data_IF_094920509912
#
_entry.id   IF_094920509912
#
_cell.length_a   1.000
_cell.length_b   1.000
_cell.length_c   1.000
_cell.angle_alpha   90.00
_cell.angle_beta   90.00
_cell.angle_gamma   90.00
#
_symmetry.space_group_name_H-M   'P 1'
#
loop_
_entity.id
_entity.type
_entity.pdbx_description
1 polymer ?
#
# COMPACT_ATOMS: atom_id res chain seq x y z
N UNK A 1 -13.06 -10.78 36.46
CA UNK A 1 -12.90 -9.96 36.29
C UNK A 1 -12.76 -10.09 34.42
N UNK A 2 -12.16 -11.16 33.72
CA UNK A 2 -12.58 -11.41 32.59
C UNK A 2 -14.34 -11.57 32.34
N UNK A 3 -14.74 -12.47 32.79
CA UNK A 3 -15.88 -12.45 33.01
C UNK A 3 -17.08 -11.34 32.90
N UNK A 4 -16.96 -10.27 33.75
CA UNK A 4 -16.98 -8.96 34.40
C UNK A 4 -17.43 -7.94 32.80
N UNK A 5 -15.66 -8.54 32.04
CA UNK A 5 -15.58 -7.17 30.93
C UNK A 5 -16.34 -8.35 30.23
N UNK A 6 -16.68 -9.19 29.90
CA UNK A 6 -17.21 -10.17 28.59
C UNK A 6 -18.85 -9.87 28.71
N UNK A 7 -19.47 -9.91 30.16
CA UNK A 7 -20.50 -9.66 29.95
C UNK A 7 -20.85 -8.73 29.87
N UNK A 8 -20.39 -7.58 29.99
CA UNK A 8 -20.64 -5.82 29.69
C UNK A 8 -20.52 -5.95 28.31
N UNK A 9 -19.10 -6.14 27.71
CA UNK A 9 -18.74 -6.04 26.43
C UNK A 9 -19.25 -6.86 25.21
N UNK A 10 -20.15 -8.20 25.39
CA UNK A 10 -20.54 -8.61 24.44
C UNK A 10 -22.53 -8.23 24.50
N UNK A 11 -22.66 -7.58 25.95
CA UNK A 11 -24.44 -7.29 25.46
C UNK A 11 -24.57 -6.22 24.84
N UNK A 12 -25.31 -6.47 23.48
CA UNK A 12 -25.85 -5.24 22.69
C UNK A 12 -26.58 -4.39 23.30
N UNK A 13 -27.56 -4.75 24.46
CA UNK A 13 -28.22 -3.79 25.62
C UNK A 13 -27.25 -3.02 26.27
N UNK A 14 -26.12 -3.50 26.36
CA UNK A 14 -25.43 -2.54 27.66
C UNK A 14 -25.04 -1.44 27.06
N UNK A 15 -24.69 0.20 27.60
CA UNK A 15 -24.55 1.21 26.76
C UNK A 15 -22.62 0.97 26.92
N UNK A 16 -22.22 0.24 27.33
CA UNK A 16 -20.60 -0.42 27.19
C UNK A 16 -20.59 -1.61 25.82
N UNK A 17 -21.44 -1.87 25.56
CA UNK A 17 -21.27 -3.15 24.51
C UNK A 17 -20.78 -2.67 23.19
N UNK A 18 -19.87 -3.43 22.95
CA UNK A 18 -19.28 -3.03 21.92
C UNK A 18 -18.25 -1.84 21.66
N UNK A 19 -18.48 -1.53 22.72
CA UNK A 19 -17.49 0.15 22.48
C UNK A 19 -16.31 0.29 22.65
N UNK A 20 -15.86 1.77 23.14
CA UNK A 20 -14.49 2.13 23.30
C UNK A 20 -13.98 1.39 24.44
N UNK A 21 -12.22 1.01 24.60
CA UNK A 21 -11.86 1.54 25.73
C UNK A 21 -12.56 1.81 27.05
N UNK A 22 -12.45 3.47 26.67
CA UNK A 22 -12.73 4.29 28.07
C UNK A 22 -14.59 3.82 28.88
N UNK A 23 -15.15 3.52 27.48
CA UNK A 23 -16.63 3.13 28.11
C UNK A 23 -16.62 1.98 28.99
N UNK A 24 -16.17 0.74 28.40
CA UNK A 24 -15.82 -0.39 29.06
C UNK A 24 -15.08 -0.19 30.12
N UNK A 25 -14.40 0.47 30.55
CA UNK A 25 -13.07 0.90 31.54
C UNK A 25 -14.05 1.21 32.65
N UNK A 26 -14.75 2.36 32.08
CA UNK A 26 -15.69 3.10 33.42
C UNK A 26 -17.38 2.34 33.32
N UNK A 27 -17.48 1.59 32.88
CA UNK A 27 -18.84 0.47 32.95
C UNK A 27 -18.00 -1.08 34.23
N UNK A 28 -17.07 -1.41 34.02
CA UNK A 28 -16.50 -2.34 34.73
C UNK A 28 -15.70 -2.44 35.85
N UNK A 29 -15.25 -0.96 36.03
CA UNK A 29 -14.28 -0.61 37.26
C UNK A 29 -13.34 -0.68 36.98
N UNK A 30 -12.73 -1.76 35.89
CA UNK A 30 -11.66 -2.15 35.71
C UNK A 30 -10.63 -1.27 34.73
N UNK A 31 -8.99 -1.24 35.40
CA UNK A 31 -8.25 -0.16 35.09
C UNK A 31 -8.12 -0.26 32.79
N UNK A 32 -7.80 0.91 32.06
CA UNK A 32 -7.75 0.49 30.93
C UNK A 32 -6.92 0.09 30.59
N UNK A 33 -5.79 0.02 31.26
CA UNK A 33 -4.50 -0.65 30.60
C UNK A 33 -4.85 -2.39 30.82
N UNK A 34 -5.66 -2.86 31.71
CA UNK A 34 -6.28 -4.24 31.62
C UNK A 34 -7.46 -4.45 30.90
N UNK A 35 -8.04 -3.85 30.24
CA UNK A 35 -9.36 -3.44 29.33
C UNK A 35 -8.42 -3.18 28.08
N UNK A 36 -7.43 -2.76 27.72
CA UNK A 36 -6.85 -2.93 26.54
C UNK A 36 -6.51 -4.30 26.53
N UNK A 37 -5.61 -5.05 27.83
CA UNK A 37 -4.84 -6.19 27.37
C UNK A 37 -6.07 -7.25 27.07
N UNK A 38 -7.25 -6.90 28.01
CA UNK A 38 -8.73 -8.36 27.45
C UNK A 38 -9.40 -7.91 25.93
N UNK A 39 -9.26 -6.71 25.87
CA UNK A 39 -9.85 -6.56 24.56
C UNK A 39 -8.73 -6.93 23.25
N UNK A 40 -7.38 -6.97 23.12
CA UNK A 40 -6.55 -7.51 22.71
C UNK A 40 -6.86 -8.88 22.33
N UNK A 41 -7.14 -9.57 22.73
CA UNK A 41 -7.57 -11.06 22.62
C UNK A 41 -9.04 -11.10 22.12
N UNK A 42 -10.22 -10.35 22.00
CA UNK A 42 -11.22 -10.51 21.52
C UNK A 42 -11.00 -10.13 20.09
N UNK A 43 -11.56 -10.99 19.58
CA UNK A 43 -11.65 -10.74 17.89
C UNK A 43 -12.50 -9.84 17.04
N UNK A 44 -13.91 -9.49 17.64
CA UNK A 44 -14.66 -8.95 17.61
C UNK A 44 -13.68 -7.11 17.53
N UNK A 45 -13.09 -6.95 18.50
CA UNK A 45 -12.31 -5.73 18.81
C UNK A 45 -11.41 -5.67 17.96
N UNK A 46 -10.70 -7.01 17.78
CA UNK A 46 -9.16 -6.58 16.83
C UNK A 46 -9.40 -6.56 15.27
N UNK A 47 -10.02 -6.92 14.89
CA UNK A 47 -10.69 -7.15 13.41
C UNK A 47 -11.86 -5.72 13.24
N UNK A 48 -11.85 -4.79 14.08
CA UNK A 48 -12.93 -3.62 13.84
C UNK A 48 -12.36 -2.38 14.13
N UNK A 49 -11.05 -2.31 14.94
CA UNK A 49 -10.15 -1.48 15.27
C UNK A 49 -9.39 -0.53 13.95
N UNK A 50 -9.46 0.36 13.96
CA UNK A 50 -9.28 1.78 13.49
C UNK A 50 -7.59 1.39 12.79
N UNK A 51 -7.79 1.05 11.69
CA UNK A 51 -6.18 1.37 10.94
C UNK A 51 -5.76 2.48 10.14
N UNK A 52 -5.25 2.60 10.51
CA UNK A 52 -4.19 4.20 10.57
C UNK A 52 -4.07 4.25 9.02
N UNK A 53 -4.41 5.44 8.40
CA UNK A 53 -4.43 5.33 6.99
C UNK A 53 -3.18 6.23 6.29
N UNK A 54 -2.74 7.40 6.94
CA UNK A 54 -1.50 7.94 7.26
C UNK A 54 -0.72 7.69 7.77
N UNK A 55 0.73 7.09 7.21
CA UNK A 55 1.89 6.68 8.07
C UNK A 55 3.36 7.31 7.47
N UNK A 56 4.08 7.65 8.56
CA UNK A 56 5.93 7.22 7.79
C UNK A 56 6.28 5.73 6.59
N UNK A 57 6.21 6.28 5.74
CA UNK A 57 6.85 5.17 4.88
C UNK A 57 8.59 5.10 4.48
N UNK A 58 9.60 4.20 4.49
CA UNK A 58 10.63 4.11 3.93
C UNK A 58 10.28 5.42 2.54
N UNK A 59 11.34 6.18 2.28
CA UNK A 59 11.46 6.85 1.80
C UNK A 59 12.53 6.56 0.17
N UNK A 60 12.15 6.43 -0.75
CA UNK A 60 12.60 5.79 -1.74
C UNK A 60 13.74 6.74 -1.92
N UNK A 61 15.39 6.03 -1.17
CA UNK A 61 16.60 6.83 -1.62
C UNK A 61 17.52 6.33 -2.54
N UNK A 62 17.53 7.29 -4.00
CA UNK A 62 18.52 6.82 -4.85
C UNK A 62 19.54 7.77 -4.61
N UNK A 63 20.79 7.78 -5.33
CA UNK A 63 21.84 8.05 -4.50
C UNK A 63 22.33 9.52 -5.53
N UNK A 64 21.99 9.68 -6.79
CA UNK A 64 22.35 10.25 -7.91
C UNK A 64 21.62 10.83 -8.93
N UNK A 65 22.01 11.51 -10.04
CA UNK A 65 21.35 12.03 -11.06
C UNK A 65 21.51 10.64 -11.72
N UNK A 66 20.15 10.23 -12.71
CA UNK A 66 19.99 9.61 -13.39
C UNK A 66 20.44 7.74 -13.41
N UNK A 67 20.48 8.18 -11.75
CA UNK A 67 20.06 6.66 -11.56
C UNK A 67 19.11 5.81 -11.25
N UNK A 68 17.79 6.57 -11.35
CA UNK A 68 16.68 5.58 -11.70
C UNK A 68 15.61 6.39 -11.70
N UNK A 69 14.67 6.14 -12.73
CA UNK A 69 13.99 7.45 -13.32
C UNK A 69 12.55 6.50 -12.92
N UNK A 70 11.48 7.06 -12.63
CA UNK A 70 10.20 6.43 -13.05
C UNK A 70 9.24 6.92 -14.44
N UNK A 71 8.44 5.94 -14.26
CA UNK A 71 7.48 6.66 -15.70
C UNK A 71 6.19 5.88 -16.09
N UNK A 72 5.31 6.61 -16.20
CA UNK A 72 3.59 6.21 -16.14
C UNK A 72 3.23 6.41 -17.13
N UNK A 73 2.08 6.31 -17.68
CA UNK A 73 0.98 6.53 -18.88
C UNK A 73 -0.27 7.18 -18.34
N UNK A 74 -0.10 8.34 -18.34
CA UNK A 74 -1.23 9.57 -17.55
C UNK A 74 -2.56 9.23 -18.88
N UNK A 75 -3.46 8.50 -18.53
CA UNK A 75 -4.90 8.71 -19.79
C UNK A 75 -5.59 10.06 -19.31
N UNK A 76 -5.27 10.88 -20.51
CA UNK A 76 -6.06 11.97 -21.20
C UNK A 76 -7.25 12.03 -22.47
N UNK A 77 -7.91 11.03 -22.15
CA UNK A 77 -9.03 11.15 -23.08
C UNK A 77 -10.22 11.86 -22.42
N UNK A 78 -10.70 11.99 -21.51
CA UNK A 78 -11.77 12.76 -21.15
C UNK A 78 -11.58 14.09 -21.92
N UNK A 79 -10.43 14.45 -22.04
CA UNK A 79 -10.35 15.86 -22.51
C UNK A 79 -9.59 16.06 -24.08
N UNK A 80 -9.20 15.10 -24.44
CA UNK A 80 -8.67 14.50 -26.02
C UNK A 80 -10.01 14.68 -26.98
N UNK A 81 -11.00 15.44 -27.02
CA UNK A 81 -11.91 15.57 -28.01
C UNK A 81 -11.93 16.70 -29.28
N UNK A 82 -9.85 16.55 -29.29
CA UNK A 82 -9.44 16.94 -30.49
C UNK A 82 -9.08 16.03 -31.37
N UNK A 83 -9.49 16.42 -32.66
CA UNK A 83 -8.92 16.00 -34.32
C UNK A 83 -7.93 15.04 -34.09
N UNK A 84 -6.96 15.31 -33.16
CA UNK A 84 -5.22 14.75 -33.23
C UNK A 84 -5.42 13.96 -32.66
N UNK A 85 -5.94 13.08 -32.40
CA UNK A 85 -6.30 11.63 -32.06
C UNK A 85 -5.09 11.40 -30.64
N UNK A 86 -4.27 12.71 -29.81
CA UNK A 86 -3.44 12.30 -28.60
C UNK A 86 -4.41 12.07 -27.51
N UNK A 87 -4.24 10.80 -26.87
CA UNK A 87 -5.19 10.65 -25.64
C UNK A 87 -4.21 10.03 -24.57
N UNK A 88 -3.12 9.61 -24.37
CA UNK A 88 -2.53 9.58 -23.03
C UNK A 88 -0.93 10.30 -23.14
N UNK A 89 -0.21 10.89 -22.22
CA UNK A 89 0.83 11.25 -21.79
C UNK A 89 1.95 10.25 -21.26
N UNK A 90 2.73 10.05 -21.93
CA UNK A 90 3.85 9.38 -21.09
C UNK A 90 4.58 10.23 -20.19
N UNK A 91 4.65 10.31 -18.84
CA UNK A 91 5.24 11.18 -17.83
C UNK A 91 6.78 10.38 -17.13
N UNK A 92 8.14 11.15 -17.20
CA UNK A 92 9.24 10.29 -16.77
C UNK A 92 10.06 11.18 -15.47
N UNK A 93 9.91 10.80 -14.99
CA UNK A 93 10.54 12.00 -13.75
C UNK A 93 12.14 10.74 -12.99
N UNK A 94 12.89 12.02 -13.08
CA UNK A 94 14.35 11.37 -12.17
C UNK A 94 14.09 11.34 -10.78
N UNK A 95 14.33 10.06 -10.37
CA UNK A 95 13.71 10.19 -8.84
C UNK A 95 14.81 11.26 -7.92
N UNK A 96 16.29 11.37 -8.21
CA UNK A 96 16.62 12.18 -7.54
C UNK A 96 16.72 13.83 -7.81
N UNK A 97 16.72 14.63 -8.84
CA UNK A 97 16.59 15.63 -9.36
C UNK A 97 15.34 16.27 -9.17
N UNK A 98 14.00 14.97 -9.54
CA UNK A 98 13.00 15.56 -9.69
C UNK A 98 12.98 15.98 -10.90
N UNK A 99 13.86 16.21 -12.09
CA UNK A 99 13.41 16.78 -13.30
C UNK A 99 12.80 15.64 -14.32
N UNK A 100 11.43 16.68 -14.62
CA UNK A 100 10.40 15.64 -15.41
C UNK A 100 10.25 15.66 -16.89
N UNK A 101 10.28 14.91 -17.51
CA UNK A 101 9.40 14.98 -19.00
C UNK A 101 8.17 14.46 -19.30
N UNK A 102 7.38 14.77 -20.23
CA UNK A 102 6.69 14.44 -20.65
C UNK A 102 6.44 14.82 -22.48
N UNK A 103 5.83 13.23 -23.00
CA UNK A 103 5.38 13.19 -24.57
C UNK A 103 3.93 12.75 -24.52
N UNK A 104 3.30 13.64 -25.64
CA UNK A 104 1.93 12.86 -25.90
C UNK A 104 2.14 11.77 -26.79
N UNK A 105 1.00 10.79 -26.57
CA UNK A 105 1.30 9.75 -27.81
C UNK A 105 -0.72 9.33 -27.65
N UNK A 106 -0.43 9.15 -29.15
CA UNK A 106 -2.20 8.23 -29.69
C UNK A 106 -3.01 7.42 -29.03
N UNK A 107 -1.78 6.54 -28.82
CA UNK A 107 -2.21 5.34 -28.01
C UNK A 107 -0.62 4.45 -27.45
N UNK A 108 -1.22 3.39 -26.60
CA UNK A 108 -0.03 2.62 -25.69
C UNK A 108 -0.02 1.78 -25.98
N UNK A 109 0.35 1.82 -27.41
CA UNK A 109 1.23 0.41 -28.07
C UNK A 109 2.80 1.15 -27.87
N UNK A 110 3.71 -0.30 -27.46
CA UNK A 110 4.69 -0.43 -27.21
C UNK A 110 5.87 0.31 -28.31
N UNK A 111 5.50 0.47 -29.41
CA UNK A 111 5.95 1.37 -30.77
C UNK A 111 6.24 2.93 -30.04
N UNK A 112 4.72 3.24 -30.19
CA UNK A 112 4.82 4.49 -29.73
C UNK A 112 5.50 4.83 -28.26
N UNK A 113 5.70 4.06 -27.05
CA UNK A 113 6.35 4.73 -26.27
C UNK A 113 7.43 4.73 -26.35
N UNK A 114 8.33 3.68 -26.91
CA UNK A 114 9.38 3.26 -27.57
C UNK A 114 9.97 4.88 -28.52
N UNK A 115 9.50 5.08 -29.18
CA UNK A 115 9.57 6.10 -29.83
C UNK A 115 9.64 7.74 -29.22
N UNK A 116 8.56 7.61 -27.70
CA UNK A 116 8.82 8.42 -27.07
C UNK A 116 9.83 9.00 -25.98
N UNK A 117 10.32 7.36 -25.77
CA UNK A 117 11.40 7.62 -24.67
C UNK A 117 13.10 7.67 -25.29
N UNK A 118 12.51 7.26 -26.89
CA UNK A 118 14.19 7.58 -27.73
C UNK A 118 14.09 9.11 -27.78
N UNK A 119 12.68 9.74 -27.68
CA UNK A 119 12.88 11.28 -27.78
C UNK A 119 13.58 11.79 -26.72
N UNK A 120 13.05 11.65 -25.43
CA UNK A 120 13.42 12.24 -24.28
C UNK A 120 15.05 11.88 -24.28
N UNK A 121 15.29 10.58 -24.07
CA UNK A 121 16.68 10.36 -24.58
C UNK A 121 18.22 10.94 -25.50
N UNK A 122 17.16 12.00 -26.63
CA UNK A 122 17.66 12.97 -27.42
C UNK A 122 18.50 14.08 -26.63
N UNK A 123 17.33 14.18 -25.41
CA UNK A 123 17.72 15.25 -24.62
C UNK A 123 19.31 14.89 -23.82
N UNK A 124 19.78 14.23 -23.97
CA UNK A 124 21.11 13.57 -23.45
C UNK A 124 21.47 13.20 -21.85
N UNK A 125 20.31 13.27 -21.52
CA UNK A 125 20.17 12.36 -20.42
C UNK A 125 19.36 10.68 -20.47
N UNK A 126 20.42 9.54 -19.67
CA UNK A 126 19.83 8.58 -20.03
C UNK A 126 20.13 7.59 -18.25
N UNK A 127 18.91 6.91 -17.91
CA UNK A 127 18.94 6.37 -16.51
C UNK A 127 19.69 5.08 -16.64
N UNK A 128 20.42 4.57 -15.64
CA UNK A 128 20.94 3.11 -15.48
C UNK A 128 19.73 2.20 -15.13
N UNK A 129 18.38 2.67 -14.56
CA UNK A 129 17.65 1.70 -14.39
C UNK A 129 15.74 2.60 -14.39
N UNK A 130 15.00 1.88 -14.74
CA UNK A 130 13.89 2.38 -15.20
C UNK A 130 12.49 1.90 -14.42
N UNK A 131 11.83 2.50 -13.53
CA UNK A 131 10.79 1.87 -12.74
C UNK A 131 9.47 1.90 -13.20
N UNK A 132 8.48 1.11 -13.75
CA UNK A 132 7.43 1.26 -14.43
C UNK A 132 6.49 0.85 -13.53
N UNK A 133 5.02 0.26 -14.14
CA UNK A 133 3.84 -0.60 -13.43
C UNK A 133 4.11 -1.72 -14.58
N UNK A 134 3.85 -2.68 -13.87
CA UNK A 134 3.50 -3.77 -14.65
C UNK A 134 2.57 -3.89 -16.45
N UNK A 135 2.69 -3.00 -16.82
CA UNK A 135 1.51 -2.49 -18.24
C UNK A 135 2.43 -3.37 -19.37
N UNK A 136 1.63 -3.75 -19.65
CA UNK A 136 2.06 -4.42 -21.64
C UNK A 136 2.52 -3.21 -22.40
N UNK A 137 2.37 -1.91 -22.09
CA UNK A 137 3.14 -0.72 -22.81
C UNK A 137 4.11 -0.66 -22.53
N UNK A 138 4.84 -1.05 -21.16
CA UNK A 138 6.31 -0.85 -21.16
C UNK A 138 6.70 -2.38 -20.94
N UNK A 139 6.12 -3.30 -20.81
CA UNK A 139 6.47 -5.14 -21.07
C UNK A 139 6.08 -5.42 -22.48
N UNK A 140 7.17 -5.33 -23.37
CA UNK A 140 6.81 -5.17 -24.73
C UNK A 140 8.40 -5.17 -25.64
N UNK A 141 8.68 -6.05 -26.67
CA UNK A 141 9.60 -6.23 -27.66
C UNK A 141 10.33 -4.76 -27.69
N UNK A 142 9.68 -3.83 -28.27
CA UNK A 142 9.86 -2.33 -28.49
C UNK A 142 10.65 -1.67 -27.73
N UNK A 143 10.29 -1.31 -26.42
CA UNK A 143 10.70 -0.85 -25.29
C UNK A 143 12.03 -0.94 -24.42
N UNK A 144 11.70 -2.95 -24.19
CA UNK A 144 13.17 -3.97 -23.94
C UNK A 144 14.08 -3.57 -25.46
N UNK A 145 14.28 -4.04 -26.39
CA UNK A 145 14.66 -3.47 -27.43
C UNK A 145 15.49 -2.20 -27.08
N UNK A 146 15.18 -1.09 -27.00
CA UNK A 146 15.44 0.47 -27.10
C UNK A 146 16.27 0.36 -25.50
N UNK A 147 15.46 -0.48 -24.39
CA UNK A 147 15.94 -0.29 -22.89
C UNK A 147 17.84 -0.81 -23.10
N UNK A 148 17.65 -2.19 -23.64
CA UNK A 148 19.01 -2.67 -23.83
C UNK A 148 19.83 -2.23 -24.92
N UNK A 149 19.50 -1.45 -25.59
CA UNK A 149 20.63 -0.96 -26.42
C UNK A 149 21.74 0.44 -25.62
N UNK A 150 20.46 0.96 -24.60
CA UNK A 150 21.06 1.83 -23.59
C UNK A 150 21.70 1.77 -22.19
N UNK A 151 21.51 0.06 -22.30
CA UNK A 151 21.87 -0.76 -20.99
C UNK A 151 21.13 -0.52 -19.79
N UNK A 152 19.68 0.02 -20.31
CA UNK A 152 18.57 0.45 -19.07
C UNK A 152 18.25 -0.64 -18.35
N UNK A 153 18.10 -0.99 -17.19
CA UNK A 153 17.37 -2.01 -16.41
C UNK A 153 16.19 -1.69 -16.54
N UNK A 154 15.36 -2.12 -17.05
CA UNK A 154 13.37 -1.84 -16.95
C UNK A 154 13.37 -3.07 -15.67
N UNK A 155 12.22 -2.62 -14.38
CA UNK A 155 12.28 -3.57 -13.05
C UNK A 155 10.62 -2.62 -12.74
N UNK A 156 9.55 -3.08 -12.38
CA UNK A 156 8.58 -3.31 -11.93
C UNK A 156 8.18 -3.66 -10.04
N UNK A 157 7.51 -2.69 -9.32
CA UNK A 157 7.22 -3.31 -7.92
C UNK A 157 5.79 -3.29 -8.09
N UNK A 158 5.58 -4.52 -7.28
CA UNK A 158 4.11 -5.30 -6.62
C UNK A 158 3.61 -4.44 -5.92
N UNK A 159 3.99 -4.01 -5.22
CA UNK A 159 3.93 -2.94 -3.96
C UNK A 159 2.70 -1.86 -4.44
N UNK A 160 1.71 -1.72 -3.48
CA UNK A 160 0.51 -0.83 -3.08
C UNK A 160 1.70 0.43 -3.49
N UNK A 161 2.62 0.97 -3.18
CA UNK A 161 3.50 2.23 -3.01
C UNK A 161 4.03 2.29 -4.54
N UNK A 162 3.67 1.81 -5.83
CA UNK A 162 4.16 1.96 -6.85
C UNK A 162 4.79 3.45 -6.91
N UNK A 163 5.74 3.51 -7.77
CA UNK A 163 6.04 4.74 -8.65
C UNK A 163 5.46 6.30 -8.22
N UNK A 164 5.56 6.22 -6.61
CA UNK A 164 4.70 7.41 -6.20
C UNK A 164 5.00 8.66 -6.20
N UNK A 165 6.25 8.65 -6.81
CA UNK A 165 6.75 10.38 -7.55
C UNK A 165 6.52 10.40 -8.93
N UNK A 166 6.33 9.84 -9.80
CA UNK A 166 5.76 10.19 -10.94
C UNK A 166 4.51 10.07 -11.05
N UNK A 167 3.39 9.66 -10.18
CA UNK A 167 2.32 9.82 -9.89
C UNK A 167 2.09 11.21 -9.12
N UNK A 168 2.76 11.74 -8.42
CA UNK A 168 2.67 12.94 -7.85
C UNK A 168 2.92 14.05 -8.81
N UNK A 169 3.80 13.89 -9.40
CA UNK A 169 4.26 14.59 -11.01
C UNK A 169 2.99 14.67 -11.45
N UNK A 170 2.21 13.27 -11.84
CA UNK A 170 1.13 13.40 -12.68
C UNK A 170 -0.08 14.11 -12.13
N UNK A 171 -0.26 14.08 -11.24
CA UNK A 171 -1.35 15.26 -10.31
C UNK A 171 -0.96 16.59 -10.48
N UNK A 172 0.44 17.09 -10.45
CA UNK A 172 1.06 18.34 -10.42
C UNK A 172 0.61 18.77 -12.06
N UNK A 173 1.13 18.15 -13.00
CA UNK A 173 0.83 18.01 -14.39
C UNK A 173 -0.39 18.42 -15.05
N UNK A 174 -1.23 16.99 -14.29
CA UNK A 174 -2.99 17.29 -14.77
C UNK A 174 -3.52 18.61 -13.92
N UNK A 175 -2.92 19.09 -12.82
CA UNK A 175 -3.42 20.24 -12.12
C UNK A 175 -3.42 21.54 -13.22
N UNK A 176 -2.16 21.30 -13.75
CA UNK A 176 -1.92 22.59 -14.59
C UNK A 176 -2.43 22.98 -15.73
N UNK A 177 -2.86 21.67 -16.44
CA UNK A 177 -3.13 21.36 -17.58
C UNK A 177 -4.91 21.75 -17.87
N UNK A 178 -5.31 21.13 -16.66
CA UNK A 178 -6.94 21.91 -16.03
C UNK A 178 -7.35 23.11 -16.14
N UNK A 179 -6.64 23.86 -14.82
CA UNK A 179 -6.38 25.13 -14.55
C UNK A 179 -5.97 26.01 -16.20
N UNK A 180 -5.52 25.71 -17.14
CA UNK A 180 -5.35 26.40 -18.17
C UNK A 180 -6.05 26.30 -19.56
N UNK A 181 -6.85 24.91 -19.25
CA UNK A 181 -8.30 24.73 -19.68
C UNK A 181 -9.42 25.33 -18.87
N UNK A 182 -10.16 25.47 -18.17
CA UNK A 182 -10.35 26.29 -17.33
C UNK A 182 -10.52 27.94 -17.52
N UNK A 183 -9.49 28.65 -17.83
CA UNK A 183 -9.25 29.43 -18.10
C UNK A 183 -9.34 30.54 -19.72
N UNK A 184 -8.56 29.24 -21.02
CA UNK A 184 -9.06 29.18 -21.87
C UNK A 184 -10.11 28.81 -23.12
N UNK A 185 -11.00 27.88 -21.90
CA UNK A 185 -12.14 27.75 -22.54
C UNK A 185 -12.00 26.78 -23.68
N UNK A 186 -10.58 26.16 -23.89
CA UNK A 186 -10.37 25.20 -24.82
C UNK A 186 -9.45 23.86 -24.57
N UNK A 187 -9.37 23.06 -24.93
CA UNK A 187 -8.74 22.15 -24.36
C UNK A 187 -7.69 21.21 -25.42
N UNK A 188 -6.70 22.43 -26.51
CA UNK A 188 -5.95 21.98 -26.63
C UNK A 188 -4.08 21.81 -26.07
N UNK A 189 -4.27 20.49 -24.74
CA UNK A 189 -3.02 20.23 -23.95
C UNK A 189 -2.17 19.88 -24.65
N UNK A 190 -1.99 19.81 -25.95
CA UNK A 190 -0.35 19.13 -26.97
C UNK A 190 0.04 20.43 -26.76
N UNK A 191 -0.56 21.75 -27.16
CA UNK A 191 0.26 22.85 -27.47
C UNK A 191 1.03 23.79 -26.03
N UNK A 192 0.68 22.55 -25.15
CA UNK A 192 0.87 23.38 -23.74
C UNK A 192 1.77 22.92 -22.97
N UNK A 193 1.73 21.37 -23.61
CA UNK A 193 2.16 20.38 -22.54
C UNK A 193 3.57 20.39 -21.78
N UNK A 194 4.96 20.97 -22.82
CA UNK A 194 5.88 21.55 -22.58
C UNK A 194 6.29 22.41 -21.82
N UNK A 195 5.49 23.75 -22.11
CA UNK A 195 5.53 24.87 -21.07
C UNK A 195 4.92 24.10 -19.77
N UNK A 196 3.70 23.57 -19.55
CA UNK A 196 3.92 23.10 -18.23
C UNK A 196 4.39 22.12 -18.01
N UNK A 197 5.79 21.31 -18.11
CA UNK A 197 6.94 20.87 -18.26
C UNK A 197 8.23 21.57 -17.80
N UNK A 198 8.09 22.25 -18.51
CA UNK A 198 9.04 23.54 -18.00
C UNK A 198 8.56 24.40 -16.91
N UNK A 199 7.63 24.98 -16.37
CA UNK A 199 7.35 25.33 -15.64
C UNK A 199 7.41 24.36 -14.17
N UNK A 200 7.37 23.48 -14.28
CA UNK A 200 7.61 22.42 -13.27
C UNK A 200 8.79 22.39 -12.81
N UNK A 201 9.73 22.32 -14.27
CA UNK A 201 11.43 21.85 -13.88
C UNK A 201 12.26 23.58 -13.34
N UNK A 202 11.49 24.13 -13.84
CA UNK A 202 11.93 25.73 -13.04
C UNK A 202 11.02 26.46 -12.02
N UNK A 203 10.29 25.06 -11.26
CA UNK A 203 9.62 26.12 -9.53
C UNK A 203 10.29 25.23 -9.11
N UNK A 204 10.60 26.06 -7.74
CA UNK A 204 11.39 25.51 -6.26
C UNK A 204 10.42 24.45 -6.06
N UNK A 205 11.11 23.05 -6.24
CA UNK A 205 10.29 21.83 -5.80
C UNK A 205 10.88 21.55 -4.35
N UNK A 206 9.57 21.40 -3.57
CA UNK A 206 9.56 21.53 -1.35
C UNK A 206 10.51 20.12 -1.25
N UNK A 207 10.61 19.53 -1.64
CA UNK A 207 11.86 18.43 -0.64
C UNK A 207 13.03 18.68 -1.66
N UNK A 208 12.98 19.23 -2.46
CA UNK A 208 15.06 19.93 -2.57
C UNK A 208 15.25 20.99 -1.96
N UNK A 209 14.17 21.57 -1.62
CA UNK A 209 14.51 23.04 -1.44
C UNK A 209 14.84 24.03 -2.65
N UNK A 210 15.54 23.51 -4.07
CA UNK A 210 15.42 24.27 -5.20
C UNK A 210 14.49 23.57 -6.32
N UNK A 211 15.30 24.01 -7.65
CA UNK A 211 14.45 23.62 -8.94
C UNK A 211 15.27 22.40 -9.63
N UNK A 212 13.71 21.79 -10.04
CA UNK A 212 14.55 20.39 -10.55
C UNK A 212 15.80 20.50 -11.75
N UNK A 213 15.81 21.39 -12.44
CA UNK A 213 16.57 21.48 -13.31
C UNK A 213 18.34 22.79 -12.60
N UNK A 214 18.17 22.88 -11.66
CA UNK A 214 19.14 22.97 -10.86
C UNK A 214 20.29 22.08 -10.24
N UNK A 215 19.71 20.91 -9.98
CA UNK A 215 20.46 19.77 -9.79
C UNK A 215 21.00 19.33 -10.97
N UNK A 216 22.50 19.52 -10.15
CA UNK A 216 23.84 19.06 -11.03
C UNK A 216 24.43 18.14 -10.92
N UNK A 217 26.27 17.87 -10.96
CA UNK A 217 27.24 17.12 -10.66
C UNK A 217 27.41 18.07 -9.48
N UNK A 218 27.59 18.85 -9.08
CA UNK A 218 27.76 20.00 -8.13
C UNK A 218 27.74 19.89 -7.24
N UNK A 219 26.16 19.88 -6.87
CA UNK A 219 25.02 20.17 -5.92
C UNK A 219 24.77 18.85 -5.28
N UNK A 220 24.70 17.31 -6.34
CA UNK A 220 24.71 15.68 -5.69
C UNK A 220 24.95 15.84 -4.05
N UNK A 221 25.94 16.32 -3.81
CA UNK A 221 26.37 16.16 -2.14
C UNK A 221 24.99 17.00 -1.18
N UNK A 222 25.05 17.91 -2.03
CA UNK A 222 23.69 18.63 -1.05
C UNK A 222 22.63 17.92 -1.17
N UNK A 223 22.07 18.00 -2.21
CA UNK A 223 20.36 17.44 -2.78
C UNK A 223 20.69 15.85 -2.33
N UNK A 224 21.90 14.95 -1.96
CA UNK A 224 21.54 13.51 -1.18
C UNK A 224 21.58 13.81 0.51
N UNK A 225 21.86 15.47 0.99
CA UNK A 225 21.63 15.32 2.23
C UNK A 225 20.28 15.83 2.65
N UNK A 226 19.72 17.04 2.16
CA UNK A 226 18.64 17.20 1.87
C UNK A 226 17.40 15.78 1.28
N UNK A 227 18.03 15.08 0.62
CA UNK A 227 16.92 13.78 0.39
C UNK A 227 17.25 12.47 1.69
N UNK A 228 17.78 12.65 2.42
CA UNK A 228 18.24 11.64 3.65
C UNK A 228 17.82 12.67 5.02
N UNK A 229 18.02 13.70 5.19
CA UNK A 229 17.46 14.49 6.14
C UNK A 229 15.69 14.31 6.16
N UNK A 230 15.65 13.89 7.46
CA UNK A 230 13.96 14.01 7.58
C UNK A 230 13.63 12.34 7.84
N UNK A 231 13.94 11.25 7.67
CA UNK A 231 13.90 10.25 8.22
C UNK A 231 13.11 9.98 9.92
N UNK A 232 11.93 9.35 9.97
CA UNK A 232 11.87 9.34 11.63
C UNK A 232 12.93 9.07 12.64
N UNK A 233 13.34 8.98 13.47
CA UNK A 233 13.85 8.72 14.89
C UNK A 233 13.82 7.18 14.61
N UNK A 234 14.65 6.57 15.14
CA UNK A 234 14.88 4.92 15.27
C UNK A 234 13.94 4.76 16.60
N UNK A 235 12.22 4.81 16.54
CA UNK A 235 11.64 4.74 17.27
C UNK A 235 11.49 3.17 18.04
N UNK A 236 11.51 2.65 18.98
CA UNK A 236 11.12 1.54 19.76
C UNK A 236 10.12 0.95 18.81
N UNK A 237 11.00 -0.54 18.59
CA UNK A 237 9.75 -1.49 17.92
C UNK A 237 8.57 -1.94 18.88
N UNK A 238 7.75 -2.08 18.81
CA UNK A 238 6.26 -2.09 19.83
C UNK A 238 6.05 -4.11 19.59
N UNK A 239 6.77 -4.68 18.77
CA UNK A 239 6.84 -6.01 18.20
C UNK A 239 7.87 -6.51 18.26
N UNK A 240 7.97 -8.05 18.81
CA UNK A 240 9.10 -8.78 19.04
C UNK A 240 8.62 -10.22 17.86
N UNK A 241 9.69 -10.85 17.47
CA UNK A 241 9.50 -11.79 16.89
C UNK A 241 9.14 -12.88 17.48
N UNK A 242 8.16 -13.67 16.87
CA UNK A 242 7.33 -14.63 17.43
C UNK A 242 5.64 -14.34 17.31
N UNK A 243 5.76 -12.80 17.64
CA UNK A 243 4.19 -12.41 18.15
C UNK A 243 3.36 -12.56 16.85
N UNK A 244 1.80 -12.50 17.10
CA UNK A 244 1.12 -12.91 16.43
C UNK A 244 0.62 -11.40 16.14
N UNK A 245 0.19 -11.10 15.06
CA UNK A 245 -0.52 -9.98 14.56
C UNK A 245 -1.57 -9.94 13.45
N UNK A 246 -2.58 -9.16 13.36
CA UNK A 246 -3.07 -9.06 11.80
C UNK A 246 -2.57 -8.24 10.84
N UNK A 247 -2.78 -8.44 9.56
CA UNK A 247 -2.66 -7.22 8.61
C UNK A 247 -3.89 -6.43 8.15
N UNK A 248 -3.48 -5.10 7.88
CA UNK A 248 -4.81 -4.23 7.43
C UNK A 248 -5.01 -4.45 6.28
N UNK A 249 -6.18 -4.61 6.05
CA UNK A 249 -6.83 -4.47 4.73
C UNK A 249 -6.78 -3.27 4.15
N UNK A 250 -6.56 -3.46 2.51
CA UNK A 250 -6.22 -1.99 1.91
C UNK A 250 -8.27 -1.71 1.63
N UNK A 251 -8.35 -1.10 2.05
CA UNK A 251 -9.87 -0.52 1.75
C UNK A 251 -10.30 0.53 0.49
N UNK A 252 -10.67 0.14 -0.99
CA UNK A 252 -11.51 1.27 -1.83
C UNK A 252 -12.39 2.40 -0.65
N UNK A 253 -11.98 3.35 -1.32
CA UNK A 253 -12.24 4.60 -1.24
C UNK A 253 -14.03 4.63 -0.71
N UNK A 254 -14.64 3.65 -1.18
CA UNK A 254 -15.93 3.50 -1.32
C UNK A 254 -16.12 2.63 -0.34
N UNK A 255 -14.99 2.15 0.48
CA UNK A 255 -15.16 0.74 1.52
C UNK A 255 -15.96 1.48 2.45
N UNK A 256 -17.52 0.77 3.18
CA UNK A 256 -17.92 0.70 4.25
C UNK A 256 -17.19 0.74 5.78
N UNK A 257 -17.12 1.89 6.80
CA UNK A 257 -16.03 1.96 7.65
C UNK A 257 -16.74 1.30 9.01
N UNK A 258 -17.59 0.42 8.67
CA UNK A 258 -18.09 -0.65 9.80
C UNK A 258 -18.11 -2.20 9.38
N UNK A 259 -17.33 -2.52 8.29
CA UNK A 259 -16.06 -3.78 7.87
C UNK A 259 -15.21 -3.75 8.37
N UNK A 260 -14.87 -4.79 9.28
CA UNK A 260 -13.71 -5.47 9.83
C UNK A 260 -12.00 -4.49 8.77
N UNK A 261 -11.32 -3.96 9.63
CA UNK A 261 -10.01 -2.93 9.24
C UNK A 261 -9.23 -4.25 8.68
N UNK A 262 -9.29 -5.17 9.57
CA UNK A 262 -7.74 -6.18 9.78
C UNK A 262 -8.80 -7.58 9.47
N UNK A 263 -7.22 -8.28 8.82
CA UNK A 263 -7.59 -9.88 8.09
C UNK A 263 -7.77 -10.53 9.62
N UNK A 264 -8.82 -11.57 8.63
CA UNK A 264 -9.06 -12.56 10.15
C UNK A 264 -8.14 -14.16 10.14
N UNK A 265 -7.36 -13.83 9.29
CA UNK A 265 -6.26 -14.40 9.50
C UNK A 265 -5.24 -13.81 10.23
N UNK A 266 -4.02 -14.69 10.83
CA UNK A 266 -3.39 -14.68 11.85
C UNK A 266 -2.03 -14.91 11.20
N UNK A 267 -0.94 -14.15 11.50
CA UNK A 267 -0.16 -14.21 11.15
C UNK A 267 1.50 -13.83 11.94
N UNK A 268 2.45 -14.13 11.79
CA UNK A 268 3.59 -14.53 12.73
C UNK A 268 4.53 -13.78 12.32
N UNK A 269 5.26 -12.57 13.65
CA UNK A 269 6.24 -11.88 13.04
C UNK A 269 7.70 -12.77 12.85
N UNK A 270 7.87 -12.83 11.77
CA UNK A 270 9.41 -13.86 11.42
C UNK A 270 10.53 -12.95 12.15
N UNK A 271 10.59 -11.78 10.93
CA UNK A 271 11.74 -10.98 11.18
C UNK A 271 11.64 -9.68 11.58
N UNK A 272 12.63 -8.80 11.84
CA UNK A 272 12.46 -7.69 12.44
C UNK A 272 13.91 -6.52 11.35
N UNK A 273 13.77 -5.39 10.37
CA UNK A 273 14.34 -5.05 9.51
C UNK A 273 14.72 -3.30 10.37
N UNK A 274 15.64 -3.38 10.95
CA UNK A 274 16.03 -2.07 11.83
C UNK A 274 17.14 -0.98 11.23
N UNK A 275 18.12 -2.06 10.01
CA UNK A 275 18.46 -1.04 9.65
C UNK A 275 18.40 0.32 8.66
N UNK A 276 16.82 0.26 8.44
CA UNK A 276 16.37 1.80 8.09
C UNK A 276 15.39 2.02 8.69
N UNK A 277 14.73 3.23 8.85
CA UNK A 277 13.53 3.82 9.40
C UNK A 277 12.99 4.56 8.42
N UNK A 278 11.67 4.13 8.75
CA UNK A 278 10.47 3.53 9.61
C UNK A 278 11.32 1.71 9.45
N UNK A 279 11.37 1.29 10.65
CA UNK A 279 10.99 -0.14 10.70
C UNK A 279 10.64 -0.76 10.30
N UNK A 280 10.78 -2.09 9.64
CA UNK A 280 9.72 -2.77 8.67
C UNK A 280 9.53 -4.60 9.39
N UNK A 281 8.86 -4.89 9.40
CA UNK A 281 8.52 -6.67 9.71
C UNK A 281 8.26 -7.45 8.76
N UNK A 282 8.55 -8.79 8.79
CA UNK A 282 8.20 -9.81 7.57
C UNK A 282 7.69 -10.53 8.31
N UNK A 283 6.68 -11.05 8.03
CA UNK A 283 5.63 -12.27 8.70
C UNK A 283 5.42 -13.32 8.18
N UNK A 284 5.21 -14.40 8.79
CA UNK A 284 4.87 -15.47 8.16
C UNK A 284 3.32 -16.19 8.58
N UNK A 285 3.04 -17.12 7.69
CA UNK A 285 1.99 -17.44 7.77
C UNK A 285 1.54 -18.63 9.23
N UNK A 286 0.91 -19.04 8.82
CA UNK A 286 -0.06 -20.11 10.09
C UNK A 286 0.90 -21.28 9.66
N UNK A 287 1.32 -21.93 8.00
CA UNK A 287 1.99 -22.65 7.83
C UNK A 287 3.31 -22.60 7.97
N UNK A 288 3.90 -21.32 8.85
CA UNK A 288 5.47 -20.81 8.82
C UNK A 288 5.45 -20.46 7.61
N UNK A 289 5.54 -20.54 6.41
CA UNK A 289 5.77 -19.95 5.31
C UNK A 289 5.97 -17.91 5.23
N UNK A 290 7.13 -17.60 5.00
CA UNK A 290 7.01 -16.54 4.58
C UNK A 290 6.76 -15.35 3.61
N UNK A 291 5.73 -15.04 4.42
CA UNK A 291 4.98 -14.03 2.77
C UNK A 291 5.60 -13.15 2.04
N UNK A 292 5.76 -12.97 1.10
CA UNK A 292 6.11 -11.70 0.21
C UNK A 292 5.65 -10.36 1.02
N UNK A 293 7.06 -9.80 0.60
CA UNK A 293 6.72 -8.33 0.88
C UNK A 293 7.50 -7.86 2.66
N UNK A 294 7.15 -6.77 2.76
CA UNK A 294 7.49 -6.19 4.36
C UNK A 294 6.70 -5.01 4.69
N UNK A 295 6.26 -5.53 5.92
CA UNK A 295 4.90 -4.48 6.65
C UNK A 295 5.44 -3.55 7.19
N UNK A 296 5.20 -2.18 7.56
CA UNK A 296 5.19 -0.96 8.30
C UNK A 296 4.47 -1.00 9.92
N UNK A 297 4.91 -0.88 10.96
CA UNK A 297 4.00 -1.14 12.04
C UNK A 297 2.83 -1.02 11.93
N UNK A 298 2.40 0.34 11.19
CA UNK A 298 0.81 1.02 10.60
C UNK A 298 0.19 -0.38 10.33
N UNK A 299 0.56 -1.15 9.39
CA UNK A 299 -0.01 -2.17 8.64
C UNK A 299 -0.34 -3.63 9.02
N UNK A 300 0.16 -3.35 10.69
CA UNK A 300 0.22 -4.54 11.34
C UNK A 300 -0.50 -4.20 12.70
N UNK A 301 -1.16 -5.36 13.40
CA UNK A 301 -1.80 -5.34 14.53
C UNK A 301 -1.61 -6.11 16.05
N UNK A 302 -1.18 -5.93 16.88
CA UNK A 302 -0.73 -6.81 17.65
C UNK A 302 -2.30 -7.84 18.28
N UNK A 303 -2.29 -9.33 18.16
CA UNK A 303 -3.42 -10.02 18.65
C UNK A 303 -2.68 -10.91 19.63
N UNK A 304 -3.57 -11.10 21.09
CA UNK A 304 -3.19 -11.78 22.10
C UNK A 304 -4.34 -13.00 21.87
N UNK A 305 -4.42 -13.95 21.30
CA UNK A 305 -5.20 -15.29 20.95
C UNK A 305 -4.50 -16.34 22.48
N UNK A 306 -5.24 -16.53 23.14
CA UNK A 306 -4.71 -17.19 24.14
C UNK A 306 -5.29 -18.75 23.73
N UNK A 307 -6.61 -18.90 22.97
CA UNK A 307 -6.67 -20.38 22.16
C UNK A 307 -6.76 -20.54 20.80
N UNK A 308 -6.48 -21.53 20.33
CA UNK A 308 -6.66 -21.98 19.08
C UNK A 308 -7.70 -21.74 18.41
N UNK A 309 -8.92 -21.37 18.65
CA UNK A 309 -10.31 -21.01 18.29
C UNK A 309 -10.35 -20.17 17.20
N UNK A 310 -10.48 -21.09 16.09
CA UNK A 310 -10.65 -20.99 14.98
C UNK A 310 -12.35 -20.42 14.66
N UNK A 311 -12.63 -19.75 13.39
CA UNK A 311 -14.17 -19.61 13.41
C UNK A 311 -14.27 -20.35 11.75
N UNK A 312 -15.19 -20.76 12.26
CA UNK A 312 -15.94 -21.88 10.92
C UNK A 312 -16.75 -20.98 9.98
N UNK A 313 -15.99 -20.80 8.72
CA UNK A 313 -16.92 -19.87 7.86
C UNK A 313 -17.86 -20.98 7.19
N UNK A 314 -17.65 -22.44 6.67
CA UNK A 314 -19.15 -22.98 6.65
C UNK A 314 -18.38 -24.63 7.09
N UNK A 315 -19.79 -25.87 7.04
CA UNK A 315 -19.18 -27.18 6.75
C UNK A 315 -19.28 -27.11 5.01
N UNK A 316 -18.32 -27.47 4.58
CA UNK A 316 -18.44 -28.38 3.24
C UNK A 316 -18.66 -29.34 3.00
N UNK A 317 -18.57 -30.65 3.98
CA UNK A 317 -18.89 -31.90 4.35
C UNK A 317 -19.37 -31.98 5.47
N UNK A 318 -19.91 -33.40 5.73
CA UNK A 318 -20.38 -34.48 7.21
C UNK A 318 -20.17 -35.34 6.64
N UNK A 319 -20.07 -36.55 7.93
CA UNK A 319 -19.84 -37.68 7.77
C UNK A 319 -20.04 -38.04 9.33
N UNK A 320 -20.41 -39.55 9.30
CA UNK A 320 -20.60 -39.71 11.06
C UNK A 320 -22.15 -39.62 11.17
N UNK A 321 -22.81 -40.42 12.81
CA UNK A 321 -23.94 -39.77 12.61
C UNK A 321 -23.93 -39.76 14.06
N UNK A 322 -24.66 -38.94 15.50
CA UNK A 322 -24.59 -38.67 16.74
C UNK A 322 -23.46 -38.49 17.35
N UNK A 323 -23.05 -38.80 18.18
CA UNK A 323 -21.30 -37.90 18.59
C UNK A 323 -20.61 -38.58 18.09
N UNK A 324 -20.25 -39.15 16.78
CA UNK A 324 -19.53 -39.57 16.26
C UNK A 324 -19.60 -38.63 14.81
N UNK A 325 -20.02 -37.90 14.83
CA UNK A 325 -20.18 -36.79 13.32
C UNK A 325 -19.02 -35.50 13.96
N UNK A 326 -18.51 -35.89 12.31
CA UNK A 326 -17.83 -34.96 11.86
C UNK A 326 -18.25 -33.93 10.90
N UNK A 327 -17.52 -32.46 10.88
CA UNK A 327 -17.54 -31.72 10.11
C UNK A 327 -16.42 -31.43 9.12
N UNK A 328 -16.29 -31.92 7.89
CA UNK A 328 -15.05 -31.08 7.03
C UNK A 328 -15.51 -29.27 6.89
N UNK A 329 -14.50 -28.60 7.45
CA UNK A 329 -14.64 -27.33 7.30
C UNK A 329 -13.88 -26.23 6.99
N UNK A 330 -14.34 -25.13 6.02
CA UNK A 330 -13.45 -24.02 5.73
C UNK A 330 -13.63 -22.89 7.30
N UNK A 331 -12.75 -22.43 7.02
CA UNK A 331 -12.01 -21.72 8.26
C UNK A 331 -12.19 -19.91 7.56
N UNK A 332 -12.95 -19.52 8.59
CA UNK A 332 -12.96 -17.86 8.00
C UNK A 332 -11.86 -17.08 7.90
N UNK A 333 -11.49 -16.93 6.59
CA UNK A 333 -10.47 -15.98 6.54
C UNK A 333 -8.65 -16.77 5.98
N UNK A 334 -9.01 -18.20 6.42
CA UNK A 334 -7.92 -19.23 5.59
C UNK A 334 -8.12 -19.89 4.27
N UNK A 335 -6.87 -20.16 3.73
CA UNK A 335 -6.91 -20.49 2.81
C UNK A 335 -7.83 -22.12 2.26
N UNK A 336 -8.38 -22.43 1.05
CA UNK A 336 -8.38 -24.04 1.46
C UNK A 336 -7.65 -24.98 1.51
N UNK A 337 -6.81 -24.71 1.54
CA UNK A 337 -5.76 -25.62 1.29
C UNK A 337 -5.54 -26.13 2.94
N UNK A 338 -6.05 -25.12 4.22
CA UNK A 338 -5.98 -25.18 5.57
C UNK A 338 -7.75 -26.04 6.22
N UNK A 339 -8.58 -26.14 4.88
CA UNK A 339 -9.31 -26.55 5.53
C UNK A 339 -9.25 -28.71 6.23
N UNK A 340 -10.19 -28.15 7.27
CA UNK A 340 -9.99 -29.59 8.11
C UNK A 340 -11.59 -29.90 8.31
N UNK A 341 -11.20 -31.58 9.36
CA UNK A 341 -11.98 -32.02 9.91
C UNK A 341 -12.38 -32.08 11.04
N UNK A 342 -13.40 -31.49 11.81
CA UNK A 342 -13.72 -31.11 13.15
C UNK A 342 -14.60 -31.98 13.67
N UNK A 343 -14.92 -32.60 14.78
CA UNK A 343 -15.85 -32.42 15.98
C UNK A 343 -17.16 -31.82 15.74
N UNK A 344 -18.23 -32.48 15.43
CA UNK A 344 -19.70 -31.50 15.27
C UNK A 344 -19.50 -31.15 16.68
N UNK A 345 -19.48 -32.02 17.71
CA UNK A 345 -19.77 -30.88 19.20
C UNK A 345 -18.75 -29.55 18.83
N UNK A 346 -17.57 -30.10 18.91
CA UNK A 346 -16.95 -28.58 18.46
C UNK A 346 -16.59 -27.14 17.96
N UNK A 347 -17.36 -27.79 16.80
CA UNK A 347 -18.36 -26.10 15.97
C UNK A 347 -19.47 -25.81 16.53
N UNK A 348 -20.10 -26.35 17.04
CA UNK A 348 -21.42 -26.56 17.72
C UNK A 348 -20.49 -25.57 19.23
N UNK A 349 -19.96 -25.44 19.61
CA UNK A 349 -19.43 -24.81 21.35
C UNK A 349 -19.27 -23.52 20.26
N UNK A 350 -18.19 -23.30 19.13
CA UNK A 350 -17.94 -22.23 18.57
C UNK A 350 -18.99 -21.40 17.98
N UNK A 351 -19.78 -22.22 17.80
CA UNK A 351 -21.25 -21.16 16.53
C UNK A 351 -22.15 -20.67 18.35
N UNK A 352 -22.19 -21.78 19.26
CA UNK A 352 -22.64 -21.01 20.69
C UNK A 352 -21.83 -19.76 21.49
N UNK A 353 -20.81 -19.49 21.27
CA UNK A 353 -20.19 -18.52 21.76
C UNK A 353 -20.00 -17.23 21.19
N UNK A 354 -20.47 -17.48 19.85
CA UNK A 354 -21.34 -16.46 18.70
C UNK A 354 -22.95 -15.59 18.78
N UNK A 355 -23.36 -16.71 19.98
CA UNK A 355 -24.75 -16.54 19.88
C UNK A 355 -25.57 -16.80 21.44
N UNK A 356 -24.48 -15.20 22.19
CA UNK A 356 -24.69 -14.55 23.34
C UNK A 356 -24.80 -13.64 23.19
#
# INVERSE_FOLDING_TARGET
MNETLASIYYDPKHPAGFSSVSKLSKASGVSTAKVKEWLRKQSTYTLHRMAMKKYPTRKYTVHDIDVQWQADLADVSLISKQKNGYTFILTVIDIFSRYAWARPLKNKSGKEVAAAFKDIFREGRIPKRIQTDQGKEFENRHVKSLFREHNIELFSVKSAYKAAIVERFNRTLKSRLWKYFTMMLKQKWTAVLQDAVYAYNHSKHRTLGMRPVDVNADNVGEVREILSSGGPSLAKTPFRVGEQVRISKVKSVFAKGYLPNWTEELFTVASIDRKKSPIMYKLKDYAGDVIEGSFYRHEIQKVQHDDDTFLVEKVIKSKGRGNQKWHFVKWLGYPSSMNSWVRASDVDKMSQRGTL
#
